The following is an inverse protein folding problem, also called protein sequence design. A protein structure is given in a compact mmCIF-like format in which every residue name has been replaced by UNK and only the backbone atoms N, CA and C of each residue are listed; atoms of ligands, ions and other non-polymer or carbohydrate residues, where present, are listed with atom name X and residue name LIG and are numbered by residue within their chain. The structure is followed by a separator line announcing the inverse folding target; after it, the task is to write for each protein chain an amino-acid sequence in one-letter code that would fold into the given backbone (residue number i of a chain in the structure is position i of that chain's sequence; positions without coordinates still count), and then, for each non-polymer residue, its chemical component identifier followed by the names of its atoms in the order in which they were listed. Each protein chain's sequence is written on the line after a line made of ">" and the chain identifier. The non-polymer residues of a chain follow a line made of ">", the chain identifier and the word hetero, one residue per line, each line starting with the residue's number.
data_IF_200719788876
#
_entry.id   IF_200719788876
#
_cell.length_a   1.000
_cell.length_b   1.000
_cell.length_c   1.000
_cell.angle_alpha   90.00
_cell.angle_beta   90.00
_cell.angle_gamma   90.00
#
_symmetry.space_group_name_H-M   'P 1'
#
loop_
_entity.id
_entity.type
_entity.pdbx_description
1 polymer ?
#
# COMPACT_ATOMS: atom_id res chain seq x y z
N UNK A 1 28.05 -17.18 -16.56
CA UNK A 1 27.49 -16.98 -17.19
C UNK A 1 26.46 -16.42 -17.04
N UNK A 2 25.99 -15.32 -17.31
CA UNK A 2 24.59 -14.44 -17.09
C UNK A 2 23.16 -15.12 -17.29
N UNK A 3 22.31 -14.88 -16.81
CA UNK A 3 20.68 -15.72 -17.01
C UNK A 3 19.91 -14.52 -17.38
N UNK A 4 19.31 -14.01 -18.36
CA UNK A 4 17.95 -12.86 -18.69
C UNK A 4 16.86 -13.89 -18.72
N UNK A 5 15.69 -13.57 -18.35
CA UNK A 5 14.44 -14.13 -18.68
C UNK A 5 13.71 -13.10 -19.17
N UNK A 6 13.77 -13.23 -20.50
CA UNK A 6 12.74 -12.29 -21.26
C UNK A 6 10.96 -12.36 -20.91
N UNK A 7 10.22 -11.18 -21.37
CA UNK A 7 8.73 -11.04 -21.08
C UNK A 7 8.10 -11.90 -20.14
N UNK A 8 8.83 -11.50 -19.00
CA UNK A 8 7.84 -11.44 -17.94
C UNK A 8 6.46 -10.73 -17.80
N UNK A 9 5.55 -11.59 -17.38
CA UNK A 9 4.54 -10.81 -17.21
C UNK A 9 3.33 -12.03 -16.58
N UNK A 10 1.93 -11.52 -17.02
CA UNK A 10 0.88 -12.07 -16.22
C UNK A 10 0.84 -13.43 -16.59
N UNK A 11 1.46 -14.43 -17.88
CA UNK A 11 1.50 -15.44 -18.23
C UNK A 11 2.33 -16.26 -17.36
N UNK A 12 3.87 -15.64 -16.88
CA UNK A 12 4.74 -16.08 -16.42
C UNK A 12 4.60 -16.90 -15.50
N UNK A 13 5.02 -18.42 -15.18
CA UNK A 13 5.91 -19.09 -14.10
C UNK A 13 6.51 -18.39 -12.83
N UNK A 14 5.67 -17.44 -12.44
CA UNK A 14 6.76 -17.38 -11.15
C UNK A 14 7.96 -18.13 -10.59
N UNK A 15 7.77 -19.22 -10.18
CA UNK A 15 8.13 -20.41 -9.73
C UNK A 15 9.40 -20.71 -10.11
N UNK A 16 9.04 -20.66 -11.80
CA UNK A 16 10.10 -21.32 -12.80
C UNK A 16 11.55 -20.46 -12.84
N UNK A 17 10.94 -19.19 -12.87
CA UNK A 17 11.53 -18.07 -12.16
C UNK A 17 12.56 -18.05 -11.16
N UNK A 18 12.33 -18.31 -10.04
CA UNK A 18 12.83 -18.55 -8.87
C UNK A 18 13.37 -19.12 -8.73
N UNK A 19 13.63 -20.70 -9.56
CA UNK A 19 14.29 -22.00 -9.23
C UNK A 19 15.66 -21.52 -10.41
N UNK A 20 15.10 -20.36 -11.55
CA UNK A 20 16.22 -20.14 -12.11
C UNK A 20 17.28 -19.31 -11.75
N UNK A 21 16.84 -18.63 -10.57
CA UNK A 21 17.51 -17.01 -10.04
C UNK A 21 18.06 -16.85 -11.24
N UNK A 22 17.57 -16.12 -12.12
CA UNK A 22 17.89 -15.34 -13.48
C UNK A 22 18.93 -13.91 -12.66
N UNK A 23 19.84 -13.43 -13.37
CA UNK A 23 20.57 -12.02 -12.80
C UNK A 23 19.27 -10.78 -13.28
N UNK A 24 18.29 -11.16 -14.58
CA UNK A 24 17.51 -10.07 -15.31
C UNK A 24 16.87 -10.50 -15.74
N UNK A 25 15.50 -9.96 -14.88
CA UNK A 25 14.05 -10.18 -15.74
C UNK A 25 13.66 -9.08 -16.42
N UNK A 26 13.39 -9.05 -17.73
CA UNK A 26 12.89 -8.17 -18.67
C UNK A 26 11.52 -8.19 -19.06
N UNK A 27 10.60 -6.87 -18.20
CA UNK A 27 9.67 -6.86 -18.26
C UNK A 27 9.37 -5.26 -19.75
N UNK A 28 8.32 -5.70 -20.29
CA UNK A 28 7.80 -4.90 -21.46
C UNK A 28 6.83 -4.13 -21.03
N UNK A 29 6.75 -3.18 -21.52
CA UNK A 29 5.57 -2.45 -20.93
C UNK A 29 5.32 -1.38 -21.81
N UNK A 30 5.40 -1.90 -23.19
CA UNK A 30 5.08 -1.02 -24.36
C UNK A 30 3.41 -0.28 -24.71
N UNK A 31 2.66 -1.36 -24.02
CA UNK A 31 1.35 -1.44 -24.21
C UNK A 31 0.72 -0.69 -22.71
N UNK A 32 1.69 -0.48 -21.69
CA UNK A 32 0.70 0.14 -20.36
C UNK A 32 0.75 1.98 -20.95
N UNK A 33 -0.97 1.83 -20.79
CA UNK A 33 -1.32 2.85 -20.87
C UNK A 33 -2.25 3.68 -19.47
N UNK A 34 -2.82 4.45 -19.46
CA UNK A 34 -3.23 5.21 -18.47
C UNK A 34 -4.92 4.29 -17.77
N UNK A 35 -5.50 3.68 -18.37
CA UNK A 35 -6.34 2.93 -18.64
C UNK A 35 -6.13 1.48 -17.87
N UNK A 36 -5.18 0.64 -18.20
CA UNK A 36 -4.38 -0.45 -17.68
C UNK A 36 -3.58 -0.51 -16.23
N UNK A 37 -3.50 0.93 -15.90
CA UNK A 37 -2.29 1.24 -14.68
C UNK A 37 -2.09 0.63 -13.89
N UNK A 38 -3.72 0.45 -13.10
CA UNK A 38 -3.57 -0.71 -11.91
C UNK A 38 -3.56 -2.07 -11.82
N UNK A 39 -4.34 -2.73 -12.93
CA UNK A 39 -3.96 -3.67 -12.83
C UNK A 39 -2.33 -4.30 -13.39
N UNK A 40 -2.10 -3.66 -14.38
CA UNK A 40 -0.41 -4.09 -14.21
C UNK A 40 0.37 -3.32 -12.99
N UNK A 41 0.51 -2.55 -12.86
CA UNK A 41 1.09 -2.34 -11.35
C UNK A 41 1.49 -3.16 -10.37
N UNK A 42 -0.29 -3.83 -10.41
CA UNK A 42 -0.17 -4.89 -9.22
C UNK A 42 0.83 -5.93 -9.49
N UNK A 43 0.51 -6.48 -10.78
CA UNK A 43 1.20 -7.24 -11.45
C UNK A 43 2.94 -6.97 -11.45
N UNK A 44 3.45 -6.15 -11.52
CA UNK A 44 4.99 -5.51 -12.22
C UNK A 44 4.86 -5.46 -10.53
N UNK A 45 4.43 -5.23 -9.41
CA UNK A 45 4.83 -5.10 -8.02
C UNK A 45 5.24 -6.56 -7.54
N UNK A 46 4.91 -7.36 -7.97
CA UNK A 46 4.73 -8.42 -7.74
C UNK A 46 6.41 -9.01 -8.60
N UNK A 47 6.54 -9.24 -9.54
CA UNK A 47 7.45 -8.88 -10.09
C UNK A 47 9.12 -8.82 -9.73
N UNK A 48 8.89 -7.66 -8.71
CA UNK A 48 9.36 -6.48 -8.25
C UNK A 48 9.61 -6.94 -7.23
N UNK A 49 8.78 -7.23 -6.20
CA UNK A 49 9.51 -8.35 -4.75
C UNK A 49 9.88 -9.82 -5.06
N UNK A 50 9.59 -10.05 -6.51
CA UNK A 50 9.89 -11.96 -6.49
C UNK A 50 11.97 -11.38 -7.39
N UNK A 51 11.39 -10.13 -8.14
CA UNK A 51 13.43 -10.13 -8.06
C UNK A 51 14.30 -9.54 -7.02
N UNK A 52 13.91 -8.80 -5.94
CA UNK A 52 14.29 -8.38 -5.19
C UNK A 52 14.48 -9.58 -4.26
N UNK A 53 13.57 -10.66 -3.71
CA UNK A 53 13.94 -11.73 -3.07
C UNK A 53 14.65 -12.91 -3.84
N UNK A 54 15.13 -12.53 -5.39
CA UNK A 54 15.94 -13.66 -5.37
C UNK A 54 17.51 -13.06 -5.85
N UNK A 55 17.41 -11.61 -6.06
CA UNK A 55 18.59 -10.71 -6.15
C UNK A 55 18.73 -10.72 -7.52
N UNK A 56 17.84 -10.32 -8.50
CA UNK A 56 17.43 -10.20 -9.80
C UNK A 56 17.29 -8.42 -9.85
N UNK A 57 18.41 -8.40 -10.98
CA UNK A 57 17.66 -6.83 -11.61
C UNK A 57 16.53 -6.99 -12.51
N UNK A 58 15.99 -5.53 -12.74
CA UNK A 58 14.96 -5.35 -13.76
C UNK A 58 15.16 -4.82 -14.99
N UNK A 59 15.10 -5.07 -15.84
CA UNK A 59 15.19 -4.12 -17.13
C UNK A 59 13.97 -4.29 -17.40
N UNK A 60 13.30 -2.70 -17.81
CA UNK A 60 11.97 -2.40 -18.19
C UNK A 60 12.31 -2.16 -20.21
N UNK A 61 11.70 -2.57 -20.93
CA UNK A 61 11.60 -2.55 -22.17
C UNK A 61 10.14 -1.90 -22.88
N UNK A 62 10.30 -1.73 -24.03
CA UNK A 62 9.36 -0.74 -24.48
C UNK A 62 9.28 0.64 -24.17
N UNK A 63 9.98 1.44 -23.35
CA UNK A 63 9.83 2.24 -23.02
C UNK A 63 9.76 3.72 -24.15
N UNK A 64 8.67 4.26 -24.62
CA UNK A 64 8.10 4.83 -25.62
C UNK A 64 8.30 6.94 -24.97
N UNK A 65 7.63 7.07 -23.63
CA UNK A 65 7.40 7.95 -23.25
C UNK A 65 8.02 8.05 -21.86
N UNK A 66 8.00 9.19 -21.34
CA UNK A 66 8.80 10.18 -20.04
C UNK A 66 7.83 9.14 -18.35
N UNK A 67 6.07 8.66 -19.04
CA UNK A 67 5.72 8.34 -18.02
C UNK A 67 5.83 6.70 -17.84
N UNK A 68 6.36 6.23 -19.04
CA UNK A 68 6.94 4.95 -18.97
C UNK A 68 8.22 4.67 -18.17
N UNK A 69 8.82 5.64 -18.44
CA UNK A 69 10.29 5.37 -17.87
C UNK A 69 10.00 5.71 -16.17
N UNK A 70 9.39 6.83 -15.83
CA UNK A 70 9.20 6.78 -14.43
C UNK A 70 8.41 5.94 -14.04
N UNK A 71 7.32 4.80 -14.54
CA UNK A 71 7.17 4.04 -13.76
C UNK A 71 7.74 2.80 -13.92
N UNK A 72 8.42 2.53 -14.86
CA UNK A 72 9.98 1.72 -14.72
C UNK A 72 10.93 1.88 -13.50
N UNK A 73 11.24 3.40 -13.11
CA UNK A 73 12.00 3.35 -12.32
C UNK A 73 11.02 3.51 -11.09
N UNK A 74 9.87 3.79 -10.84
CA UNK A 74 9.01 3.53 -9.34
C UNK A 74 9.26 2.35 -9.09
N UNK A 75 9.04 1.21 -10.06
CA UNK A 75 8.66 -0.24 -10.03
C UNK A 75 10.20 -1.21 -9.80
N UNK A 76 11.08 0.10 -9.49
CA UNK A 76 12.86 -1.12 -9.51
C UNK A 76 13.42 -1.14 -10.20
N UNK A 77 12.60 -0.44 -11.47
CA UNK A 77 13.71 -0.73 -12.63
C UNK A 77 15.34 -0.03 -12.80
N UNK A 78 16.22 -1.00 -12.85
CA UNK A 78 17.94 -0.90 -12.79
C UNK A 78 18.14 -0.65 -14.26
N UNK A 79 17.84 -1.10 -15.19
CA UNK A 79 17.53 -0.82 -16.65
C UNK A 79 16.58 -1.00 -17.40
N UNK A 80 16.82 -0.01 -18.77
CA UNK A 80 15.82 0.61 -19.19
C UNK A 80 16.39 0.60 -21.19
N UNK A 81 15.17 0.07 -21.46
CA UNK A 81 15.39 0.27 -22.89
C UNK A 81 14.06 0.84 -23.65
N UNK A 82 14.05 1.43 -24.79
CA UNK A 82 12.89 2.07 -25.64
C UNK A 82 13.60 3.37 -26.16
N UNK A 83 12.31 3.82 -27.28
CA UNK A 83 12.80 4.63 -28.65
C UNK A 83 13.02 6.12 -27.84
N UNK A 84 12.22 6.21 -26.30
CA UNK A 84 12.34 7.48 -25.39
C UNK A 84 13.59 7.48 -25.26
N UNK A 85 14.20 6.99 -25.04
CA UNK A 85 15.87 7.08 -24.66
C UNK A 85 16.90 7.44 -26.02
N UNK A 86 16.89 6.67 -26.72
CA UNK A 86 17.17 6.31 -28.05
C UNK A 86 17.02 5.36 -28.67
N UNK A 87 16.41 6.03 -30.57
CA UNK A 87 16.43 5.15 -31.34
C UNK A 87 17.55 4.04 -31.99
N UNK A 88 16.59 3.15 -32.72
CA UNK A 88 17.85 1.62 -33.09
C UNK A 88 18.83 2.65 -33.95
N UNK A 89 20.12 2.29 -33.80
CA UNK A 89 20.62 2.93 -34.72
C UNK A 89 21.71 1.68 -35.34
N UNK A 90 22.42 1.96 -36.85
CA UNK A 90 23.06 1.02 -37.33
C UNK A 90 24.56 0.93 -36.99
N UNK A 91 24.88 1.72 -36.02
CA UNK A 91 26.38 1.83 -35.64
C UNK A 91 25.95 1.64 -33.79
N UNK A 92 26.90 1.55 -33.13
CA UNK A 92 27.26 1.98 -31.74
C UNK A 92 27.39 3.22 -31.38
N UNK A 93 26.31 3.48 -30.57
CA UNK A 93 26.45 5.30 -30.16
C UNK A 93 26.98 4.89 -29.01
N UNK A 94 27.87 6.05 -28.96
CA UNK A 94 28.59 6.80 -27.58
C UNK A 94 27.76 6.51 -25.83
N UNK A 95 28.94 5.50 -25.25
CA UNK A 95 28.53 4.92 -24.08
C UNK A 95 27.67 6.16 -23.22
N UNK A 96 28.36 7.17 -23.22
CA UNK A 96 27.33 7.98 -22.15
C UNK A 96 26.91 9.06 -22.75
N UNK A 97 26.13 9.19 -23.42
CA UNK A 97 25.23 10.02 -24.75
C UNK A 97 23.71 10.41 -24.40
N UNK A 98 23.58 9.45 -23.04
CA UNK A 98 22.31 9.78 -22.51
C UNK A 98 22.65 10.56 -21.12
N UNK A 99 23.22 10.36 -20.39
CA UNK A 99 24.30 10.15 -19.25
C UNK A 99 23.99 11.62 -18.56
N UNK A 100 23.80 12.91 -19.26
CA UNK A 100 23.53 13.82 -18.28
C UNK A 100 21.79 14.00 -18.50
N UNK A 101 21.02 14.11 -19.89
CA UNK A 101 20.09 13.55 -19.57
C UNK A 101 18.82 12.76 -18.81
N UNK A 102 19.73 11.84 -19.33
CA UNK A 102 19.33 10.39 -18.09
C UNK A 102 19.24 11.36 -16.05
N UNK A 103 20.13 12.05 -15.75
CA UNK A 103 20.58 11.94 -14.54
C UNK A 103 19.45 13.40 -14.52
N UNK A 104 19.48 14.10 -15.12
CA UNK A 104 18.72 15.44 -15.41
C UNK A 104 17.06 15.00 -14.69
N UNK A 105 16.73 14.16 -15.40
CA UNK A 105 15.28 13.13 -15.70
C UNK A 105 15.51 12.70 -14.20
N UNK A 106 15.77 11.65 -13.62
CA UNK A 106 16.13 11.76 -12.24
C UNK A 106 16.47 11.96 -10.90
N UNK A 107 16.36 13.25 -11.64
CA UNK A 107 17.00 14.60 -10.61
C UNK A 107 15.30 14.60 -10.51
N UNK A 108 14.68 14.73 -11.42
CA UNK A 108 13.26 15.85 -11.36
C UNK A 108 12.21 14.40 -10.79
N UNK A 109 12.46 13.36 -11.13
CA UNK A 109 11.60 12.26 -10.77
C UNK A 109 11.30 12.05 -8.82
N UNK A 110 13.52 12.20 -8.68
CA UNK A 110 13.66 12.09 -7.13
C UNK A 110 12.72 13.53 -6.57
N UNK A 111 13.02 14.30 -6.62
CA UNK A 111 12.41 15.82 -6.31
C UNK A 111 11.05 15.33 -6.36
N UNK A 112 10.07 15.42 -7.24
CA UNK A 112 8.37 15.19 -7.26
C UNK A 112 8.06 13.81 -6.08
N UNK A 113 8.76 12.92 -6.49
CA UNK A 113 8.26 11.77 -5.50
C UNK A 113 8.50 12.37 -3.83
N UNK A 114 9.77 12.41 -3.71
CA UNK A 114 10.00 13.02 -2.22
C UNK A 114 8.95 13.87 -2.18
N UNK A 115 8.42 14.98 -2.71
CA UNK A 115 7.71 15.77 -2.40
C UNK A 115 6.20 15.73 -2.03
N UNK A 116 5.52 14.37 -2.39
CA UNK A 116 4.21 13.91 -3.00
C UNK A 116 4.64 12.61 -1.46
N UNK A 117 5.68 12.07 -0.86
CA UNK A 117 6.16 11.10 -0.27
C UNK A 117 5.99 12.32 1.18
N UNK A 118 6.46 13.37 1.09
CA UNK A 118 6.37 14.02 2.20
C UNK A 118 4.86 14.84 2.47
N UNK A 119 4.27 14.79 1.60
CA UNK A 119 3.30 15.61 1.77
C UNK A 119 2.10 14.53 2.49
N UNK A 120 2.21 13.24 1.65
CA UNK A 120 0.96 12.22 2.37
C UNK A 120 1.51 11.99 3.32
N UNK A 121 3.08 11.86 4.01
CA UNK A 121 3.42 11.61 5.41
C UNK A 121 2.52 12.36 6.93
N UNK A 122 3.18 13.93 6.26
CA UNK A 122 1.98 14.78 6.91
C UNK A 122 0.38 14.72 7.14
N UNK A 123 -0.37 14.54 5.83
CA UNK A 123 -1.82 14.20 6.31
C UNK A 123 -1.95 13.20 6.77
N UNK A 124 -1.19 11.59 6.99
CA UNK A 124 -1.29 10.55 7.79
C UNK A 124 -0.97 11.12 9.28
N UNK A 125 -0.44 11.43 8.97
CA UNK A 125 0.39 12.13 10.89
C UNK A 125 -0.48 13.11 11.07
N UNK A 126 -1.28 13.93 10.36
CA UNK A 126 -2.48 15.14 11.24
C UNK A 126 -3.36 13.74 11.33
N UNK A 127 -4.13 13.14 10.17
CA UNK A 127 -4.89 12.43 10.98
C UNK A 127 -5.09 11.54 11.51
N UNK A 128 -3.91 11.16 11.81
CA UNK A 128 -3.79 10.10 13.38
C UNK A 128 -3.58 10.98 14.28
N UNK A 129 -3.25 12.11 14.61
CA UNK A 129 -3.26 12.76 16.00
C UNK A 129 -4.71 13.16 16.07
N UNK A 130 -5.54 13.07 14.86
CA UNK A 130 -7.15 13.71 15.12
C UNK A 130 -7.50 12.98 15.40
N UNK A 131 -7.57 10.99 15.00
CA UNK A 131 -8.47 10.20 15.35
C UNK A 131 -8.34 9.57 17.17
N UNK A 132 -6.79 9.68 17.35
CA UNK A 132 -6.24 9.57 18.37
C UNK A 132 -6.92 10.96 19.86
N UNK A 133 -7.37 11.79 19.00
CA UNK A 133 -7.66 12.53 19.78
C UNK A 133 -9.02 12.64 20.31
N UNK A 134 -9.74 12.17 19.42
CA UNK A 134 -11.05 12.07 19.14
C UNK A 134 -11.31 10.61 20.23
N UNK A 135 -10.65 9.35 20.09
CA UNK A 135 -10.59 8.83 21.02
C UNK A 135 -10.50 8.86 22.42
N UNK A 136 -9.18 9.26 22.64
CA UNK A 136 -9.41 10.14 24.32
C UNK A 136 -10.01 10.94 24.91
N UNK A 137 -10.80 11.43 23.97
CA UNK A 137 -11.84 12.48 24.65
C UNK A 137 -13.05 11.41 25.28
N UNK A 138 -12.92 10.33 24.78
CA UNK A 138 -14.35 9.21 25.08
C UNK A 138 -13.63 8.46 26.74
N UNK A 139 -14.61 8.38 27.67
CA UNK A 139 -14.04 7.88 28.83
C UNK A 139 -14.03 6.16 28.39
N UNK A 140 -13.00 5.53 29.11
CA UNK A 140 -13.26 4.24 28.98
C UNK A 140 -14.35 3.86 29.60
N UNK A 141 -15.07 2.76 29.33
CA UNK A 141 -16.15 2.32 29.84
C UNK A 141 -15.68 1.07 30.13
N UNK A 142 -16.89 0.23 31.56
CA UNK A 142 -17.03 -1.27 31.54
C UNK A 142 -17.53 -1.53 30.33
N UNK A 143 -18.51 -0.87 29.37
CA UNK A 143 -19.05 -1.45 28.31
C UNK A 143 -19.07 -1.18 27.15
N UNK A 144 -18.15 -2.30 26.40
CA UNK A 144 -17.37 -1.98 25.17
C UNK A 144 -17.92 -1.48 24.25
N UNK A 145 -19.57 -1.73 24.19
CA UNK A 145 -20.27 -2.26 23.10
C UNK A 145 -20.74 -0.15 23.41
N UNK A 146 -21.27 -0.01 24.06
CA UNK A 146 -22.09 1.65 24.56
C UNK A 146 -20.60 2.29 24.44
N UNK A 147 -19.25 2.08 24.23
CA UNK A 147 -17.90 2.77 24.04
C UNK A 147 -17.93 3.16 22.71
N UNK A 148 -17.96 1.98 21.95
CA UNK A 148 -18.17 2.20 20.90
C UNK A 148 -19.30 2.26 19.72
N UNK A 149 -20.22 2.32 19.74
CA UNK A 149 -21.53 3.28 19.64
C UNK A 149 -21.08 4.66 19.74
N UNK A 150 -20.78 5.11 20.57
CA UNK A 150 -20.07 6.24 21.15
C UNK A 150 -19.19 7.07 20.09
N UNK A 151 -18.35 6.55 19.79
CA UNK A 151 -17.27 6.39 19.38
C UNK A 151 -17.78 6.40 17.42
N UNK A 152 -18.67 5.55 16.85
CA UNK A 152 -18.97 5.39 15.76
C UNK A 152 -19.75 6.46 15.45
N UNK A 153 -20.53 7.24 16.43
CA UNK A 153 -21.00 8.94 16.46
C UNK A 153 -20.06 9.77 15.59
N UNK A 154 -18.97 9.50 16.62
CA UNK A 154 -17.84 11.06 16.97
C UNK A 154 -16.81 10.83 15.52
N UNK A 155 -16.67 9.53 15.05
CA UNK A 155 -16.04 8.77 13.51
C UNK A 155 -17.03 8.73 12.48
N UNK A 156 -17.87 9.56 12.63
CA UNK A 156 -19.17 9.07 11.56
C UNK A 156 -18.57 9.82 9.90
N UNK A 157 -17.98 11.16 10.36
CA UNK A 157 -17.61 11.59 9.09
C UNK A 157 -16.40 10.39 8.47
N UNK A 158 -15.32 10.04 9.28
CA UNK A 158 -13.97 8.97 8.87
C UNK A 158 -14.09 7.66 8.61
N UNK A 159 -15.08 6.84 9.34
CA UNK A 159 -15.26 5.48 8.97
C UNK A 159 -16.65 4.79 9.02
N UNK A 160 -16.44 3.87 8.80
CA UNK A 160 -17.67 2.75 8.27
C UNK A 160 -17.65 1.37 9.59
N UNK A 161 -16.62 1.36 10.11
CA UNK A 161 -16.45 -0.03 10.89
C UNK A 161 -15.53 0.51 11.82
N UNK A 162 -16.33 0.06 13.21
CA UNK A 162 -15.31 0.09 14.49
C UNK A 162 -15.21 -1.31 15.73
N UNK A 163 -14.21 -2.05 15.74
CA UNK A 163 -14.16 -3.40 16.61
C UNK A 163 -13.68 -3.00 17.79
N UNK A 164 -13.22 -3.74 18.75
CA UNK A 164 -11.98 -4.06 19.77
C UNK A 164 -11.44 -5.67 19.64
N UNK A 165 -10.19 -5.48 19.76
CA UNK A 165 -9.53 -6.91 19.55
C UNK A 165 -8.95 -7.05 20.77
N UNK A 166 -8.52 -8.20 20.66
CA UNK A 166 -6.91 -8.02 22.05
C UNK A 166 -6.03 -8.47 21.15
N UNK A 167 -4.65 -8.26 22.34
CA UNK A 167 -3.72 -8.62 21.66
C UNK A 167 -3.11 -9.75 20.29
N UNK A 168 -3.68 -11.54 21.25
CA UNK A 168 -3.85 -12.25 20.07
C UNK A 168 -4.77 -12.16 19.03
N UNK A 169 -5.53 -11.02 18.29
CA UNK A 169 -6.32 -11.06 17.33
C UNK A 169 -7.54 -11.55 17.56
N UNK A 170 -8.01 -11.63 18.89
CA UNK A 170 -9.25 -12.26 19.12
C UNK A 170 -10.27 -10.64 18.83
N UNK A 171 -11.10 -10.78 18.40
CA UNK A 171 -12.19 -9.98 18.50
C UNK A 171 -13.32 -10.08 19.04
N UNK A 172 -13.23 -9.09 20.13
CA UNK A 172 -14.07 -8.95 21.38
C UNK A 172 -15.10 -8.45 21.82
N UNK A 173 -15.26 -7.50 20.47
CA UNK A 173 -16.88 -6.72 20.42
C UNK A 173 -18.01 -7.62 18.92
N UNK A 174 -18.63 -7.01 19.05
CA UNK A 174 -19.29 -7.03 17.68
C UNK A 174 -18.68 -5.89 16.99
N UNK A 175 -19.22 -5.93 15.64
CA UNK A 175 -18.53 -4.85 14.68
C UNK A 175 -19.98 -3.59 14.86
N UNK A 176 -19.66 -2.33 15.15
CA UNK A 176 -20.23 -1.59 15.07
C UNK A 176 -20.01 -1.00 13.50
N UNK A 177 -20.85 -1.22 12.97
CA UNK A 177 -20.25 -0.95 10.96
C UNK A 177 -21.80 -0.15 10.29
N UNK A 178 -21.31 0.73 9.63
CA UNK A 178 -22.03 1.54 8.96
C UNK A 178 -22.94 1.16 7.68
N UNK A 179 -24.21 1.17 7.92
CA UNK A 179 -25.17 0.38 6.57
C UNK A 179 -26.19 1.41 6.16
N UNK A 180 -26.23 1.82 4.85
CA UNK A 180 -26.89 2.99 4.63
C UNK A 180 -26.90 3.88 5.59
N UNK A 181 -25.94 4.44 6.17
CA UNK A 181 -26.08 5.58 6.51
C UNK A 181 -26.13 5.28 8.11
N UNK A 182 -26.31 4.20 8.59
CA UNK A 182 -27.10 3.58 9.77
C UNK A 182 -26.14 3.10 10.53
N UNK A 183 -25.66 3.20 12.07
CA UNK A 183 -25.14 2.31 12.78
C UNK A 183 -25.27 1.39 13.12
N UNK A 184 -25.21 0.04 13.07
CA UNK A 184 -25.75 -1.49 13.53
C UNK A 184 -24.65 -2.24 14.19
N UNK A 185 -24.99 -2.92 14.58
CA UNK A 185 -24.46 -4.10 15.36
C UNK A 185 -24.09 -5.47 14.64
N UNK A 186 -23.30 -6.20 14.80
CA UNK A 186 -22.73 -7.20 13.99
C UNK A 186 -22.37 -8.29 14.54
N UNK A 187 -23.19 -8.89 15.29
CA UNK A 187 -22.47 -9.98 16.73
C UNK A 187 -21.79 -11.24 15.78
N UNK A 188 -22.33 -11.46 14.23
CA UNK A 188 -21.09 -12.42 13.96
C UNK A 188 -19.83 -12.32 13.48
N UNK A 189 -19.08 -11.48 14.30
CA UNK A 189 -18.14 -10.23 13.78
C UNK A 189 -17.24 -11.19 15.33
N UNK A 190 -17.82 -11.56 16.92
CA UNK A 190 -17.05 -11.98 17.80
C UNK A 190 -16.13 -13.24 17.43
N UNK A 191 -15.26 -13.15 18.41
CA UNK A 191 -14.25 -14.05 17.96
C UNK A 191 -13.77 -15.17 16.99
N UNK A 192 -14.11 -14.40 15.45
CA UNK A 192 -13.09 -14.07 14.77
C UNK A 192 -11.71 -13.60 15.14
N UNK A 193 -10.65 -14.08 14.53
CA UNK A 193 -9.34 -14.53 14.86
C UNK A 193 -8.47 -13.22 13.80
N UNK A 194 -8.11 -12.34 13.78
CA UNK A 194 -7.28 -11.94 12.71
C UNK A 194 -5.60 -11.43 12.81
N UNK A 195 -5.33 -12.00 13.73
CA UNK A 195 -3.78 -12.47 13.70
C UNK A 195 -3.08 -13.04 12.42
N UNK A 196 -3.70 -13.61 11.89
CA UNK A 196 -3.32 -14.11 10.38
C UNK A 196 -2.83 -12.97 9.21
N UNK A 197 -3.83 -11.88 9.55
CA UNK A 197 -2.95 -10.68 8.72
C UNK A 197 -1.75 -10.31 8.76
N UNK A 198 -0.42 -10.08 7.88
CA UNK A 198 0.89 -10.27 8.12
C UNK A 198 1.45 -9.26 8.40
N UNK A 199 0.73 -7.73 8.86
CA UNK A 199 1.08 -6.87 9.77
C UNK A 199 0.36 -6.80 11.05
N UNK A 200 -0.73 -7.48 11.66
CA UNK A 200 -1.69 -7.58 12.82
C UNK A 200 -0.50 -7.35 13.98
N UNK A 201 0.26 -8.36 14.21
CA UNK A 201 1.00 -8.54 15.17
C UNK A 201 2.14 -7.40 15.45
N UNK A 202 2.93 -7.10 14.42
CA UNK A 202 3.75 -5.79 14.29
C UNK A 202 3.03 -4.72 14.69
N UNK A 203 1.93 -4.13 13.91
CA UNK A 203 0.65 -2.72 14.53
C UNK A 203 0.99 -3.08 16.38
N UNK A 204 0.46 -4.59 16.57
CA UNK A 204 0.22 -4.65 18.06
C UNK A 204 1.59 -3.75 18.97
N UNK A 205 2.46 -4.66 18.35
CA UNK A 205 4.00 -4.46 19.14
C UNK A 205 4.09 -3.26 18.97
N UNK A 206 3.94 -1.81 18.02
CA UNK A 206 4.38 -0.79 17.77
C UNK A 206 3.45 0.05 18.59
N UNK A 207 2.27 -0.19 19.11
CA UNK A 207 1.14 0.33 19.80
C UNK A 207 1.72 0.30 21.13
N UNK A 208 1.69 -0.84 21.50
CA UNK A 208 2.66 -1.05 22.80
C UNK A 208 3.92 0.00 23.26
N UNK A 209 4.69 0.01 22.36
CA UNK A 209 5.68 0.06 22.50
C UNK A 209 6.04 1.95 22.24
N UNK A 210 5.28 2.49 21.27
CA UNK A 210 5.54 4.33 20.84
C UNK A 210 3.89 4.74 21.88
N UNK A 211 3.18 3.95 22.02
CA UNK A 211 1.97 4.51 22.86
C UNK A 211 1.36 5.82 21.62
N UNK A 212 1.55 5.22 20.43
CA UNK A 212 0.60 6.06 19.36
C UNK A 212 -0.18 5.51 18.70
N UNK A 213 -1.50 5.62 17.99
CA UNK A 213 -2.39 4.69 17.14
C UNK A 213 -1.40 4.43 15.48
N UNK A 214 -1.63 3.95 15.24
CA UNK A 214 -1.15 3.74 13.71
C UNK A 214 -2.26 3.60 13.00
N UNK A 215 -1.92 3.69 11.86
CA UNK A 215 -2.63 3.68 10.35
C UNK A 215 -2.17 3.23 9.00
N UNK A 216 -2.63 1.62 8.94
CA UNK A 216 -2.16 0.99 8.08
C UNK A 216 -1.49 1.34 6.60
N UNK A 217 -1.49 0.72 5.74
CA UNK A 217 -1.38 0.94 4.47
C UNK A 217 -2.80 0.79 3.72
N UNK A 218 -2.68 1.05 2.63
CA UNK A 218 -4.01 0.83 1.59
C UNK A 218 -4.12 -0.59 1.58
N UNK A 219 -5.26 -1.30 2.21
CA UNK A 219 -5.61 -3.03 1.11
C UNK A 219 -7.57 -3.24 0.98
N UNK A 220 -7.87 -3.48 0.26
CA UNK A 220 -8.75 -4.19 0.09
C UNK A 220 -9.27 -4.88 1.17
N UNK A 221 -10.58 -4.63 1.93
CA UNK A 221 -11.12 -5.29 2.99
C UNK A 221 -11.98 -6.47 2.30
N UNK A 222 -11.93 -7.55 2.83
CA UNK A 222 -12.14 -8.99 2.65
C UNK A 222 -13.71 -9.13 2.71
N UNK A 223 -14.56 -8.25 3.40
CA UNK A 223 -15.82 -8.32 3.56
C UNK A 223 -17.22 -7.43 2.52
N UNK A 224 -16.46 -6.24 2.48
CA UNK A 224 -17.16 -5.29 1.67
C UNK A 224 -16.04 -5.42 0.35
N UNK A 225 -14.88 -5.90 0.21
CA UNK A 225 -14.33 -5.68 -1.19
C UNK A 225 -13.55 -3.96 -1.69
N UNK A 226 -13.86 -3.31 -0.49
CA UNK A 226 -13.82 -1.79 -0.25
C UNK A 226 -12.09 -1.60 -0.37
N UNK A 227 -11.64 -0.01 -0.83
CA UNK A 227 -10.50 -0.20 -0.37
C UNK A 227 -10.62 0.10 0.83
N UNK A 228 -9.72 0.63 1.81
CA UNK A 228 -10.04 1.39 3.15
C UNK A 228 -8.06 1.05 3.80
N UNK A 229 -8.14 2.06 4.94
CA UNK A 229 -6.79 1.85 5.75
C UNK A 229 -8.07 1.83 7.14
N UNK A 230 -6.98 1.02 8.08
CA UNK A 230 -7.75 1.00 9.36
C UNK A 230 -7.14 1.66 10.43
N UNK A 231 -7.31 2.40 11.02
CA UNK A 231 -6.79 3.31 12.86
C UNK A 231 -7.24 2.53 13.23
N UNK A 232 -5.73 2.13 14.32
CA UNK A 232 -5.58 1.15 15.32
C UNK A 232 -5.07 1.72 16.25
N UNK A 233 -5.55 1.67 18.16
CA UNK A 233 -5.12 2.45 18.80
C UNK A 233 -5.09 1.05 20.07
N UNK A 234 -4.00 1.33 21.12
CA UNK A 234 -4.31 0.57 22.19
C UNK A 234 -5.72 1.55 23.28
N UNK A 235 -6.40 0.78 23.33
CA UNK A 235 -7.00 1.32 24.86
C UNK A 235 -6.82 1.06 26.03
N UNK A 236 -6.30 0.04 26.03
CA UNK A 236 -5.97 -0.13 27.78
C UNK A 236 -4.44 -1.48 26.87
N UNK A 237 -3.82 -2.22 28.10
CA UNK A 237 -2.53 -2.73 27.84
C UNK A 237 -3.04 -4.04 26.93
N UNK A 238 -3.76 -4.36 26.82
CA UNK A 238 -4.90 -5.65 26.47
C UNK A 238 -5.89 -5.55 25.19
N UNK A 239 -6.71 -4.06 24.76
CA UNK A 239 -7.55 -4.14 24.37
C UNK A 239 -7.34 -3.23 23.34
N UNK A 240 -7.41 -3.29 21.93
CA UNK A 240 -7.06 -2.34 21.14
C UNK A 240 -8.22 -1.86 20.19
N UNK A 241 -8.34 -0.97 19.64
CA UNK A 241 -9.65 -0.20 18.87
C UNK A 241 -9.07 -0.31 17.60
N UNK A 242 -9.69 -1.01 16.30
CA UNK A 242 -9.87 -0.42 15.15
C UNK A 242 -11.17 -0.01 14.25
N UNK A 243 -10.13 1.03 13.30
CA UNK A 243 -11.41 2.01 13.10
C UNK A 243 -11.20 1.38 11.39
N UNK A 244 -11.92 1.23 10.61
CA UNK A 244 -11.56 1.04 9.41
C UNK A 244 -12.29 2.47 8.74
N UNK A 245 -11.77 2.97 7.84
CA UNK A 245 -11.92 4.48 7.30
C UNK A 245 -12.55 4.05 5.81
N UNK A 246 -13.72 5.15 5.67
CA UNK A 246 -13.89 4.94 4.70
C UNK A 246 -13.43 5.14 3.45
N UNK A 247 -13.94 4.85 2.26
CA UNK A 247 -13.37 4.95 1.08
C UNK A 247 -13.66 6.90 0.57
N UNK A 248 -15.00 7.25 0.85
CA UNK A 248 -15.08 8.24 0.37
C UNK A 248 -14.31 9.09 1.49
N UNK A 249 -14.00 9.29 2.48
CA UNK A 249 -12.99 10.13 3.39
C UNK A 249 -12.09 10.09 3.01
N UNK A 250 -11.38 8.69 2.47
CA UNK A 250 -10.08 8.74 2.09
C UNK A 250 -9.69 9.38 0.76
N UNK A 251 -10.92 8.95 -0.20
CA UNK A 251 -11.14 9.91 -1.41
C UNK A 251 -11.33 11.49 -1.21
N UNK A 252 -11.75 12.67 -0.31
CA UNK A 252 -11.99 13.90 -0.24
C UNK A 252 -10.80 14.24 -0.03
N UNK A 253 -9.89 13.37 1.09
CA UNK A 253 -8.55 14.18 1.48
C UNK A 253 -7.58 13.44 0.67
N UNK A 254 -7.54 13.07 -0.45
CA UNK A 254 -6.33 12.15 -1.73
C UNK A 254 -5.26 11.39 -0.50
N UNK A 255 -6.02 10.46 0.05
CA UNK A 255 -4.91 9.12 1.26
C UNK A 255 -5.18 8.12 0.77
N UNK A 256 -5.04 8.03 -1.10
CA UNK A 256 -5.61 6.98 -1.66
C UNK A 256 -3.90 6.46 -2.51
N UNK A 257 -2.87 6.47 -1.94
CA UNK A 257 -1.31 6.94 -2.28
C UNK A 257 -0.73 6.32 -1.42
#
# INVERSE_FOLDING_TARGET
>A
MKIAVQEVGAESHLEHIALLSPQILKVNIRDLNYDSWSAQSDMISAIGSLAYKIGANLLFEGIGTVYQLQFAWKNGGRFYQGSYLANAAKTFVEKDILKERFKEECQQFITSEKKMLQAQYFELKKLREELEAIVHRVKPSSDNISQLEHLAELLDHYSFRLYICNEDGFQLTPNVMRVEGIWELQPNAINKNWSWRPYFLQTIIKMRNDQNGEISELYRDIETGEITRTFSIAINEHEYLFVDLSYDFLYEHNIFR
#
